data_IF_284062343883
#
_entry.id   IF_284062343883
#
_cell.length_a   1.000
_cell.length_b   1.000
_cell.length_c   1.000
_cell.angle_alpha   90.00
_cell.angle_beta   90.00
_cell.angle_gamma   90.00
#
_symmetry.space_group_name_H-M   'P 1'
#
loop_
_entity.id
_entity.type
_entity.pdbx_description
1 polymer ?
#
# COMPACT_ATOMS: atom_id res chain seq x y z
N UNK A 1 -7.65 11.98 19.84
CA UNK A 1 -6.73 11.22 20.17
C UNK A 1 -6.21 10.99 21.89
N UNK A 2 -5.86 9.80 21.60
CA UNK A 2 -5.60 9.94 23.91
C UNK A 2 -4.24 10.77 24.18
N UNK A 3 -4.70 11.41 25.12
CA UNK A 3 -3.13 12.38 25.49
C UNK A 3 -1.96 11.71 25.50
N UNK A 4 -1.56 10.65 25.95
CA UNK A 4 -0.21 9.91 25.88
C UNK A 4 -0.17 9.53 24.22
N UNK A 5 -0.94 9.53 23.54
CA UNK A 5 0.09 8.91 22.07
C UNK A 5 -0.03 9.95 21.66
N UNK A 6 -0.33 11.25 21.37
CA UNK A 6 0.22 12.47 21.55
C UNK A 6 1.60 12.40 21.74
N UNK A 7 1.64 12.91 22.66
CA UNK A 7 3.53 12.41 23.14
C UNK A 7 4.28 11.47 22.55
N UNK A 8 3.95 10.69 22.80
CA UNK A 8 4.73 9.34 22.21
C UNK A 8 4.86 9.69 20.30
N UNK A 9 4.28 10.51 19.82
CA UNK A 9 4.30 10.83 18.44
C UNK A 9 5.74 12.00 18.71
N UNK A 10 4.88 13.30 19.25
CA UNK A 10 5.91 14.17 18.88
C UNK A 10 7.50 14.10 19.76
N UNK A 11 7.58 12.74 20.81
CA UNK A 11 8.98 12.32 20.94
C UNK A 11 9.65 11.80 19.41
N UNK A 12 8.88 10.65 19.03
CA UNK A 12 9.32 10.18 18.05
C UNK A 12 9.78 11.22 16.33
N UNK A 13 9.00 12.22 16.53
CA UNK A 13 9.38 12.86 15.50
C UNK A 13 10.37 13.96 15.58
N UNK A 14 10.74 14.04 16.85
CA UNK A 14 12.28 15.04 17.46
C UNK A 14 13.02 13.98 17.75
N UNK A 15 12.98 12.54 17.20
CA UNK A 15 14.10 11.51 17.54
C UNK A 15 14.51 11.02 16.34
N UNK A 16 13.79 11.40 15.51
CA UNK A 16 13.66 10.85 13.77
C UNK A 16 13.86 11.75 13.06
N UNK A 17 13.93 13.34 13.23
CA UNK A 17 13.50 14.26 12.33
C UNK A 17 12.66 14.33 11.20
N UNK A 18 11.15 13.68 11.63
CA UNK A 18 10.31 13.24 10.62
C UNK A 18 9.08 13.53 11.21
N UNK A 19 7.95 14.38 10.02
CA UNK A 19 6.85 14.80 10.26
C UNK A 19 5.96 13.29 10.35
N UNK A 20 5.26 12.84 11.44
CA UNK A 20 4.40 12.23 11.45
C UNK A 20 2.89 12.54 12.11
N UNK A 21 1.92 12.20 10.47
CA UNK A 21 0.57 12.55 10.62
C UNK A 21 -0.40 11.25 11.24
N UNK A 22 -1.01 11.60 11.94
CA UNK A 22 -1.86 10.54 12.72
C UNK A 22 -3.43 10.96 11.50
N UNK A 23 -4.14 9.81 10.55
CA UNK A 23 -5.66 9.76 10.39
C UNK A 23 -6.16 8.77 11.30
N UNK A 24 -7.28 9.43 11.84
CA UNK A 24 -8.30 8.44 12.38
C UNK A 24 -9.19 8.13 11.74
N UNK A 25 -9.90 6.62 11.11
CA UNK A 25 -10.90 5.78 11.37
C UNK A 25 -11.79 6.00 11.86
N UNK A 26 -13.12 6.02 11.77
CA UNK A 26 -14.10 6.06 13.29
C UNK A 26 -14.60 4.48 12.67
N UNK A 27 -14.70 4.27 11.58
CA UNK A 27 -14.89 3.18 10.96
C UNK A 27 -14.47 1.79 10.40
N UNK A 28 -14.17 0.50 10.69
CA UNK A 28 -13.34 -0.25 9.39
C UNK A 28 -13.28 0.26 8.33
N UNK A 29 -12.00 1.14 7.82
CA UNK A 29 -12.35 1.42 6.29
C UNK A 29 -11.39 0.17 5.62
N UNK A 30 -11.37 -0.58 5.54
CA UNK A 30 -10.81 -2.14 5.01
C UNK A 30 -9.08 -0.78 5.01
N UNK A 31 -8.14 -1.90 4.18
CA UNK A 31 -6.95 -1.31 3.43
C UNK A 31 -6.50 -0.61 2.84
N UNK A 32 -7.78 0.04 1.35
CA UNK A 32 -7.36 0.91 0.74
C UNK A 32 -8.34 2.33 1.30
N UNK A 33 -9.16 2.08 1.99
CA UNK A 33 -10.22 3.46 2.25
C UNK A 33 -9.87 4.52 3.47
N UNK A 34 -8.56 4.49 4.29
CA UNK A 34 -8.15 4.69 4.66
C UNK A 34 -7.62 6.32 4.23
N UNK A 35 -6.65 5.87 2.68
CA UNK A 35 -6.22 6.51 2.18
C UNK A 35 -6.95 7.66 1.36
N UNK A 36 -8.36 7.67 1.69
CA UNK A 36 -9.19 8.73 1.46
C UNK A 36 -9.51 9.87 2.79
N UNK A 37 -8.98 9.54 3.74
CA UNK A 37 -8.63 10.68 4.34
C UNK A 37 -7.40 11.26 4.62
N UNK A 38 -6.66 10.62 3.86
CA UNK A 38 -5.38 10.95 3.62
C UNK A 38 -4.63 11.79 2.46
N UNK A 39 -5.84 11.77 1.66
CA UNK A 39 -5.56 12.32 0.27
C UNK A 39 -5.05 13.70 0.57
N UNK A 40 -4.93 14.89 1.44
CA UNK A 40 -4.64 16.22 1.32
C UNK A 40 -2.87 15.72 1.86
N UNK A 41 -2.30 14.68 2.49
CA UNK A 41 -1.32 14.97 2.75
C UNK A 41 -0.38 13.51 1.29
N UNK A 42 -1.30 12.95 1.11
CA UNK A 42 -0.52 12.05 0.01
C UNK A 42 -0.35 13.10 -1.26
N UNK A 43 -1.37 14.20 -1.68
CA UNK A 43 -1.14 14.86 -3.06
C UNK A 43 -0.77 16.21 -2.71
N UNK A 44 -0.25 16.20 -1.29
CA UNK A 44 0.72 17.72 -1.46
C UNK A 44 1.04 18.03 -2.23
N UNK A 45 1.81 19.33 -2.87
CA UNK A 45 2.40 19.86 -4.33
C UNK A 45 2.86 20.92 -3.55
N UNK A 46 3.62 20.92 -4.53
CA UNK A 46 4.04 22.73 -4.33
C UNK A 46 4.82 23.06 -5.92
N UNK A 47 4.46 24.48 -6.41
CA UNK A 47 4.82 25.08 -7.46
C UNK A 47 5.93 24.45 -8.09
N UNK A 48 7.01 23.64 -7.48
CA UNK A 48 8.33 23.26 -8.09
C UNK A 48 8.44 21.08 -7.78
N UNK A 49 7.42 20.91 -6.91
CA UNK A 49 7.02 19.44 -7.08
C UNK A 49 5.57 19.05 -6.81
N UNK A 50 5.44 18.51 -7.98
CA UNK A 50 4.18 18.02 -8.15
C UNK A 50 4.23 16.79 -7.25
N UNK A 51 3.16 15.55 -6.78
CA UNK A 51 2.51 14.87 -5.66
C UNK A 51 3.79 13.49 -6.24
N UNK A 52 4.44 12.83 -5.29
CA UNK A 52 5.29 12.17 -5.63
C UNK A 52 4.83 10.75 -5.42
N UNK A 53 5.33 9.53 -5.95
CA UNK A 53 4.95 7.87 -5.24
C UNK A 53 5.24 7.83 -3.50
N UNK A 54 4.32 7.39 -3.39
CA UNK A 54 4.40 6.63 -1.54
C UNK A 54 3.90 5.36 -1.46
N UNK A 55 4.95 5.18 -0.15
CA UNK A 55 5.01 4.01 0.24
C UNK A 55 4.10 3.43 1.03
N UNK A 56 3.09 2.33 0.71
CA UNK A 56 1.74 1.86 1.90
C UNK A 56 2.53 0.94 2.35
N UNK A 57 1.97 0.74 3.55
CA UNK A 57 2.83 -0.56 4.15
C UNK A 57 1.81 -1.28 5.40
N UNK A 58 1.14 -2.40 5.47
CA UNK A 58 0.58 -3.13 6.39
C UNK A 58 1.63 -2.80 7.76
N UNK A 59 1.27 -2.38 8.60
CA UNK A 59 1.87 -2.10 10.21
C UNK A 59 2.25 -3.32 10.79
N UNK A 60 1.59 -4.94 10.53
CA UNK A 60 2.20 -5.86 11.21
C UNK A 60 3.19 -6.39 10.53
N UNK A 61 3.52 -6.14 9.05
CA UNK A 61 4.67 -7.02 8.71
C UNK A 61 6.12 -6.08 9.44
N UNK A 62 7.08 -7.51 9.17
CA UNK A 62 8.73 -7.23 9.74
C UNK A 62 9.48 -7.71 9.03
N UNK A 63 10.00 -6.88 8.40
CA UNK A 63 11.07 -7.58 7.20
C UNK A 63 12.40 -6.77 7.05
N UNK A 64 13.58 -6.93 6.56
CA UNK A 64 14.39 -6.37 5.33
C UNK A 64 13.60 -4.97 4.23
N UNK A 65 13.56 -4.32 4.08
CA UNK A 65 12.38 -3.79 3.66
C UNK A 65 13.59 -3.10 1.99
N UNK A 66 13.25 -3.81 0.87
CA UNK A 66 14.22 -3.14 0.24
C UNK A 66 13.77 -2.19 -0.32
N UNK A 67 13.48 -0.81 0.11
CA UNK A 67 12.78 0.35 -0.27
C UNK A 67 13.43 0.99 -2.13
N UNK A 68 14.80 0.62 -1.70
CA UNK A 68 15.40 1.47 -3.28
C UNK A 68 15.52 0.68 -4.18
N UNK A 69 15.40 -0.56 -4.06
CA UNK A 69 15.24 -1.51 -4.99
C UNK A 69 13.14 -1.60 -5.67
N UNK A 70 12.31 -1.43 -4.90
CA UNK A 70 11.32 -1.62 -5.06
C UNK A 70 11.12 -0.14 -5.92
N UNK A 71 11.22 1.36 -5.19
CA UNK A 71 11.12 2.37 -6.23
C UNK A 71 12.11 2.12 -7.55
N UNK A 72 13.20 1.65 -7.78
CA UNK A 72 13.95 1.63 -9.19
C UNK A 72 12.82 0.90 -10.44
N UNK A 73 12.45 -0.20 -9.62
CA UNK A 73 11.61 -1.12 -9.94
C UNK A 73 10.30 -0.39 -10.50
N UNK A 74 9.52 0.62 -9.63
CA UNK A 74 8.47 0.92 -9.83
C UNK A 74 8.74 2.47 -11.00
N UNK A 75 9.65 3.01 -10.78
CA UNK A 75 10.04 3.84 -11.82
C UNK A 75 10.23 3.58 -13.23
N UNK A 76 11.20 2.43 -13.25
CA UNK A 76 11.65 2.05 -14.18
C UNK A 76 10.16 1.58 -15.24
N UNK A 77 9.33 0.95 -14.56
CA UNK A 77 7.92 0.60 -15.17
C UNK A 77 7.08 1.20 -15.49
N UNK A 78 7.00 2.27 -15.11
CA UNK A 78 5.94 3.89 -14.84
C UNK A 78 4.64 3.20 -14.72
N UNK A 79 4.75 2.21 -13.68
CA UNK A 79 3.50 1.51 -13.63
C UNK A 79 2.44 2.54 -12.03
N UNK A 80 1.45 2.35 -12.39
CA UNK A 80 0.50 2.71 -11.05
C UNK A 80 0.68 2.55 -9.80
N UNK A 81 1.04 1.15 -9.55
CA UNK A 81 1.07 0.63 -8.44
C UNK A 81 2.29 -0.78 -8.43
N UNK A 82 3.38 -0.67 -7.98
CA UNK A 82 4.03 -1.89 -7.65
C UNK A 82 4.28 -2.32 -6.20
N UNK A 83 4.09 -4.27 -5.99
CA UNK A 83 3.76 -4.66 -4.92
C UNK A 83 4.93 -5.40 -4.50
N UNK A 84 5.52 -5.37 -3.55
CA UNK A 84 6.31 -6.86 -2.99
C UNK A 84 5.28 -7.82 -2.40
N UNK A 85 5.74 -9.16 -3.37
CA UNK A 85 5.42 -10.72 -2.70
C UNK A 85 6.23 -11.36 -2.20
N UNK A 86 5.83 -12.59 -1.79
CA UNK A 86 6.49 -13.49 -0.80
C UNK A 86 6.05 -15.09 -1.14
N UNK A 87 7.03 -15.98 -1.19
CA UNK A 87 6.48 -17.35 -1.45
C UNK A 87 6.31 -17.65 -0.04
N UNK A 88 4.98 -18.70 0.06
CA UNK A 88 4.71 -19.49 1.23
C UNK A 88 4.68 -20.88 1.14
N UNK A 89 4.53 -22.03 1.63
CA UNK A 89 4.11 -23.16 1.24
C UNK A 89 2.74 -23.34 1.04
N UNK A 90 1.96 -22.93 2.12
CA UNK A 90 0.44 -23.07 2.60
C UNK A 90 -0.13 -21.48 1.90
N UNK A 91 -0.53 -21.24 1.41
CA UNK A 91 -1.12 -19.67 0.58
C UNK A 91 -2.80 -19.41 0.95
N UNK A 92 -3.55 -20.69 2.05
CA UNK A 92 -4.68 -21.02 2.01
C UNK A 92 -5.17 -19.30 3.16
N UNK A 93 -4.66 -18.84 3.35
CA UNK A 93 -4.60 -18.01 4.66
C UNK A 93 -4.96 -16.57 3.68
N UNK A 94 -4.13 -16.19 2.68
CA UNK A 94 -3.28 -15.22 2.25
C UNK A 94 -4.33 -14.80 0.61
N UNK A 95 -4.10 -13.80 0.37
CA UNK A 95 -4.01 -13.12 -1.32
C UNK A 95 -3.05 -13.87 -1.77
N UNK A 96 -3.42 -14.68 -3.04
CA UNK A 96 -2.00 -15.00 -3.90
C UNK A 96 -2.57 -13.94 -5.30
N UNK A 97 -1.25 -13.48 -5.62
CA UNK A 97 -1.27 -12.91 -6.09
C UNK A 97 -0.76 -14.02 -7.82
N UNK A 98 -1.35 -13.46 -8.67
CA UNK A 98 -0.85 -14.30 -9.92
C UNK A 98 -0.16 -13.03 -11.01
N UNK A 99 0.97 -13.58 -11.61
CA UNK A 99 1.66 -12.92 -12.50
C UNK A 99 1.26 -13.09 -13.91
N UNK A 100 1.51 -12.49 -14.78
CA UNK A 100 2.13 -12.87 -16.12
C UNK A 100 3.13 -13.18 -16.39
N UNK A 101 3.32 -13.53 -17.58
CA UNK A 101 5.21 -13.43 -18.13
C UNK A 101 6.04 -12.46 -18.01
N UNK A 102 5.25 -10.94 -18.02
CA UNK A 102 6.29 -10.12 -17.86
C UNK A 102 6.52 -9.63 -16.71
N UNK A 103 5.98 -9.83 -15.42
CA UNK A 103 5.89 -9.79 -13.90
C UNK A 103 4.70 -9.02 -13.59
N UNK A 104 3.89 -8.28 -14.14
CA UNK A 104 2.30 -7.84 -13.93
C UNK A 104 1.62 -8.48 -13.79
N UNK A 105 0.72 -7.51 -12.28
CA UNK A 105 -0.54 -8.56 -11.99
C UNK A 105 -1.62 -9.07 -13.02
N UNK A 106 -1.68 -10.07 -12.81
CA UNK A 106 -2.63 -10.38 -13.40
C UNK A 106 -4.23 -11.18 -13.15
N UNK A 107 -4.11 -11.00 -11.43
CA UNK A 107 -5.37 -11.31 -10.63
C UNK A 107 -4.91 -11.60 -9.46
N UNK A 108 -5.57 -11.15 -8.39
CA UNK A 108 -5.43 -11.97 -7.45
C UNK A 108 -6.67 -12.64 -6.82
N UNK A 109 -6.59 -13.89 -5.68
CA UNK A 109 -7.26 -14.86 -5.18
C UNK A 109 -7.09 -14.88 -3.92
N UNK A 110 -8.39 -14.49 -3.21
CA UNK A 110 -8.21 -14.05 -2.02
C UNK A 110 -8.97 -15.72 -1.56
N UNK A 111 -7.84 -15.87 -0.22
CA UNK A 111 -8.09 -17.14 0.70
C UNK A 111 -8.26 -18.54 -0.31
N UNK A 112 -8.07 -18.93 -1.11
CA UNK A 112 -7.93 -19.84 -2.29
C UNK A 112 -8.06 -21.59 -1.81
N UNK A 113 -9.84 -21.67 -2.02
CA UNK A 113 -10.06 -22.99 -1.71
C UNK A 113 -9.32 -24.21 -2.13
N UNK A 114 -8.66 -24.27 -3.42
CA UNK A 114 -7.48 -24.99 -3.88
C UNK A 114 -6.50 -24.07 -4.72
N UNK A 115 -5.31 -25.32 -4.41
CA UNK A 115 -3.98 -24.47 -4.77
C UNK A 115 -4.33 -23.90 -6.45
N UNK A 116 -4.07 -22.14 -6.24
CA UNK A 116 -3.70 -21.52 -7.37
C UNK A 116 -2.37 -20.81 -7.46
N UNK A 117 -1.16 -20.91 -6.56
CA UNK A 117 -0.02 -20.08 -6.52
C UNK A 117 0.65 -20.62 -5.26
N UNK A 118 1.82 -20.08 -5.08
CA UNK A 118 2.32 -19.96 -3.59
C UNK A 118 3.03 -18.53 -3.53
N UNK A 119 2.36 -17.65 -4.23
CA UNK A 119 3.04 -16.17 -4.23
C UNK A 119 2.22 -15.62 -3.53
N UNK A 120 2.45 -14.74 -2.63
CA UNK A 120 1.01 -14.10 -1.68
C UNK A 120 1.88 -12.45 -1.97
N UNK A 121 0.57 -11.66 -1.54
CA UNK A 121 0.67 -10.38 -1.12
C UNK A 121 1.43 -10.18 -0.01
N UNK A 122 2.57 -9.54 0.17
CA UNK A 122 3.44 -9.36 0.97
C UNK A 122 3.19 -8.05 2.13
N UNK A 123 1.94 -7.12 1.59
CA UNK A 123 1.95 -6.22 2.43
C UNK A 123 2.72 -4.70 2.31
N UNK A 124 3.55 -4.55 1.63
CA UNK A 124 4.36 -3.53 0.94
C UNK A 124 4.14 -3.27 -0.33
N UNK A 125 3.53 -1.49 -0.62
CA UNK A 125 3.93 -1.36 -1.79
C UNK A 125 3.80 0.24 -1.95
N UNK A 126 4.52 0.63 -3.28
CA UNK A 126 4.69 1.95 -3.86
C UNK A 126 3.73 2.20 -4.58
N UNK A 127 2.64 3.17 -4.15
CA UNK A 127 1.74 3.74 -5.00
C UNK A 127 1.61 5.31 -5.25
N UNK A 128 1.83 5.10 -7.46
CA UNK A 128 1.43 6.83 -8.20
C UNK A 128 0.35 7.19 -7.44
N UNK A 129 0.39 8.35 -7.46
CA UNK A 129 -0.74 9.35 -7.09
C UNK A 129 -1.86 9.52 -7.77
N UNK A 130 -2.15 8.86 -8.85
CA UNK A 130 -3.34 8.81 -9.82
C UNK A 130 -4.36 7.63 -9.19
N UNK A 131 -3.27 6.60 -7.89
CA UNK A 131 -4.27 5.70 -7.57
C UNK A 131 -5.52 6.05 -6.76
N UNK A 132 -5.10 7.29 -5.73
CA UNK A 132 -6.07 7.86 -5.15
C UNK A 132 -7.34 8.25 -6.12
N UNK A 133 -7.44 8.33 -7.13
CA UNK A 133 -8.30 9.08 -7.97
C UNK A 133 -9.75 7.25 -7.59
N UNK A 134 -9.37 6.18 -7.90
CA UNK A 134 -10.05 5.12 -7.61
C UNK A 134 -10.41 4.80 -6.26
N UNK A 135 -10.17 5.74 -5.48
CA UNK A 135 -10.17 5.78 -3.55
C UNK A 135 -11.65 6.49 -3.16
N UNK A 136 -12.32 5.66 -2.58
CA UNK A 136 -13.60 6.54 -2.11
C UNK A 136 -13.50 6.10 -0.38
N UNK A 137 -13.92 7.18 0.22
CA UNK A 137 -14.43 7.25 1.53
C UNK A 137 -15.26 6.07 2.22
N UNK A 138 -15.12 4.88 1.89
CA UNK A 138 -15.83 3.47 2.17
C UNK A 138 -14.58 2.42 2.55
N UNK A 139 -15.25 0.91 2.91
CA UNK A 139 -14.52 0.00 3.31
C UNK A 139 -14.20 -0.14 2.01
N UNK A 140 -12.61 -0.23 1.43
CA UNK A 140 -12.12 -0.89 0.17
C UNK A 140 -11.15 -1.93 0.63
N UNK A 141 -10.95 -2.47 0.03
CA UNK A 141 -9.38 -3.23 -0.19
C UNK A 141 -8.45 -2.95 -1.72
N UNK A 142 -7.13 -2.78 -0.62
CA UNK A 142 -6.08 -2.50 -1.95
C UNK A 142 -6.43 -3.16 -3.08
N UNK A 143 -5.83 -4.10 -2.93
CA UNK A 143 -6.09 -5.34 -3.82
C UNK A 143 -6.96 -4.76 -5.41
N UNK A 144 -8.35 -4.45 -4.42
CA UNK A 144 -9.59 -4.10 -5.53
C UNK A 144 -9.08 -2.71 -6.33
N UNK A 145 -8.51 -2.00 -5.72
CA UNK A 145 -8.25 -0.97 -6.18
C UNK A 145 -7.40 -0.73 -7.45
N UNK A 146 -6.05 -1.84 -7.35
CA UNK A 146 -5.53 -1.96 -8.10
C UNK A 146 -5.57 -2.67 -9.15
N UNK A 147 -6.20 -3.66 -9.51
CA UNK A 147 -7.34 -4.22 -10.55
C UNK A 147 -8.00 -2.97 -11.17
N UNK A 148 -7.56 -2.77 -12.19
CA UNK A 148 -8.04 -1.51 -13.13
C UNK A 148 -8.52 -2.67 -13.86
N UNK A 149 -10.69 -3.21 -13.66
CA UNK A 149 -11.03 -4.13 -14.93
C UNK A 149 -10.82 -3.05 -15.67
N UNK A 150 -10.25 -4.68 -16.71
CA UNK A 150 -9.69 -4.35 -18.31
C UNK A 150 -11.30 -4.55 -18.69
N UNK A 151 -11.94 -3.49 -19.08
CA UNK A 151 -13.36 -3.38 -19.75
C UNK A 151 -13.41 -3.55 -21.36
#
# INVERSE_FOLDING_TARGET
MPHGFKQFLETYEEELGMTITCSREEEPLGTAGPLALAKNVLLKSTASAPPQPFFMLNSDVICDYPFKGLLDLHMSRGAEATLMVTRVEDPSKYGVVILDDAGAVSRFVEKPKTFVGDTINGGIYILSPSVLERVELRPMSIEKVLIISQV
#
